data_IF_557873685645
#
_entry.id   IF_557873685645
#
_cell.length_a   1.000
_cell.length_b   1.000
_cell.length_c   1.000
_cell.angle_alpha   90.00
_cell.angle_beta   90.00
_cell.angle_gamma   90.00
#
_symmetry.space_group_name_H-M   'P 1'
#
loop_
_entity.id
_entity.type
_entity.pdbx_description
1 polymer ?
#
# COMPACT_ATOMS: atom_id res chain seq x y z
N UNK A 1 84.69 51.60 70.27
CA UNK A 1 84.10 50.74 69.44
C UNK A 1 83.51 49.56 69.32
N UNK A 2 84.35 48.75 69.63
CA UNK A 2 83.81 47.11 69.67
C UNK A 2 82.36 47.03 70.59
N UNK A 3 81.66 47.59 71.19
CA UNK A 3 80.47 47.49 72.03
C UNK A 3 79.31 48.13 71.23
N UNK A 4 79.74 48.99 70.15
CA UNK A 4 78.49 49.73 69.84
C UNK A 4 78.29 48.48 68.08
N UNK A 5 79.51 47.66 67.66
CA UNK A 5 79.02 46.67 67.10
C UNK A 5 78.19 45.13 67.92
N UNK A 6 78.83 44.87 68.88
CA UNK A 6 77.95 43.95 68.95
C UNK A 6 76.82 44.16 69.70
N UNK A 7 76.18 45.46 69.63
CA UNK A 7 74.68 46.00 69.87
C UNK A 7 73.81 46.02 68.65
N UNK A 8 74.52 46.42 67.67
CA UNK A 8 74.41 46.14 66.06
C UNK A 8 73.76 44.64 65.57
N UNK A 9 74.81 44.04 65.82
CA UNK A 9 74.89 42.51 65.63
C UNK A 9 73.45 41.80 66.02
N UNK A 10 73.22 42.18 67.70
CA UNK A 10 72.42 41.52 68.71
C UNK A 10 71.02 42.28 67.83
N UNK A 11 70.75 43.70 67.67
CA UNK A 11 69.89 44.05 67.01
C UNK A 11 68.95 43.56 65.96
N UNK A 12 70.44 43.40 64.91
CA UNK A 12 70.13 42.48 63.15
C UNK A 12 69.30 40.83 63.64
N UNK A 13 69.97 40.39 64.75
CA UNK A 13 69.38 39.44 64.86
C UNK A 13 68.24 39.07 65.94
N UNK A 14 67.92 39.78 66.31
CA UNK A 14 66.19 40.23 66.97
C UNK A 14 65.81 40.77 65.91
N UNK A 15 65.95 41.49 64.83
CA UNK A 15 64.86 41.87 63.51
C UNK A 15 64.89 40.95 62.40
N UNK A 16 66.15 40.05 62.25
CA UNK A 16 65.65 38.68 61.56
C UNK A 16 64.89 37.54 61.92
N UNK A 17 64.85 37.40 63.63
CA UNK A 17 63.46 36.90 64.14
C UNK A 17 62.62 37.21 63.86
N UNK A 18 62.02 38.88 64.04
CA UNK A 18 60.64 39.03 63.89
C UNK A 18 60.29 39.65 62.84
N UNK A 19 61.04 39.21 61.50
CA UNK A 19 60.76 39.12 60.32
C UNK A 19 60.09 37.84 60.13
N UNK A 20 60.84 36.47 60.86
CA UNK A 20 60.48 35.63 60.62
C UNK A 20 58.99 34.97 61.04
N UNK A 21 59.47 35.16 62.27
CA UNK A 21 57.78 35.32 62.90
C UNK A 21 56.72 36.22 62.14
N UNK A 22 56.73 37.37 61.90
CA UNK A 22 55.85 38.39 61.09
C UNK A 22 55.35 37.71 59.65
N UNK A 23 56.49 37.30 58.80
CA UNK A 23 56.57 36.80 57.54
C UNK A 23 55.22 35.17 57.74
N UNK A 24 55.62 34.55 58.63
CA UNK A 24 54.95 33.22 59.29
C UNK A 24 53.69 33.67 59.61
N UNK A 25 53.36 34.29 60.53
CA UNK A 25 52.33 35.00 60.72
C UNK A 25 51.19 35.53 59.24
N UNK A 26 51.90 36.52 58.42
CA UNK A 26 51.05 36.76 57.61
C UNK A 26 50.50 35.64 56.39
N UNK A 27 51.62 34.78 56.57
CA UNK A 27 51.72 33.67 55.72
C UNK A 27 50.38 32.32 56.48
N UNK A 28 50.23 32.18 57.27
CA UNK A 28 49.03 31.42 57.84
C UNK A 28 47.71 32.37 58.01
N UNK A 29 47.78 33.74 57.93
CA UNK A 29 46.31 34.52 57.89
C UNK A 29 45.72 34.32 56.32
N UNK A 30 46.80 34.17 55.65
CA UNK A 30 46.63 34.44 53.95
C UNK A 30 46.28 32.88 53.63
N UNK A 31 46.83 31.84 54.06
CA UNK A 31 46.36 30.62 54.19
C UNK A 31 45.04 29.91 54.58
N UNK A 32 44.56 30.51 55.78
CA UNK A 32 43.57 30.24 56.59
C UNK A 32 42.33 30.67 55.89
N UNK A 33 42.71 31.90 55.22
CA UNK A 33 41.77 33.23 54.48
C UNK A 33 41.51 32.16 52.89
N UNK A 34 42.29 31.90 52.16
CA UNK A 34 41.93 30.86 51.05
C UNK A 34 41.33 29.61 50.94
N UNK A 35 41.99 28.52 52.31
CA UNK A 35 40.95 27.66 52.65
C UNK A 35 39.73 27.75 52.85
N UNK A 36 39.20 28.67 53.29
CA UNK A 36 37.63 29.20 53.57
C UNK A 36 37.26 29.90 52.22
N UNK A 37 38.16 30.29 51.70
CA UNK A 37 37.21 30.65 50.31
C UNK A 37 37.30 29.35 49.34
N UNK A 38 38.12 28.64 49.23
CA UNK A 38 38.07 27.28 48.82
C UNK A 38 37.18 26.52 49.32
N UNK A 39 36.55 26.26 50.55
CA UNK A 39 35.30 25.64 51.20
C UNK A 39 34.31 26.19 50.74
N UNK A 40 34.43 27.59 50.36
CA UNK A 40 32.57 28.35 50.20
C UNK A 40 32.61 27.93 48.52
N UNK A 41 33.65 27.97 48.14
CA UNK A 41 33.84 27.32 46.37
C UNK A 41 33.09 26.24 46.25
N UNK A 42 33.46 25.18 46.96
CA UNK A 42 33.49 23.54 46.90
C UNK A 42 32.03 23.69 47.42
N UNK A 43 31.33 23.98 48.26
CA UNK A 43 29.51 24.77 48.59
C UNK A 43 29.00 24.64 47.15
N UNK A 44 28.95 26.02 47.07
CA UNK A 44 28.58 26.35 45.54
C UNK A 44 28.38 25.49 44.83
N UNK A 45 29.68 25.20 44.27
CA UNK A 45 30.05 24.05 42.90
C UNK A 45 28.94 22.84 43.17
N UNK A 46 28.99 22.24 44.57
CA UNK A 46 28.22 20.86 44.88
C UNK A 46 26.64 21.44 45.06
N UNK A 47 26.54 22.71 45.32
CA UNK A 47 24.74 23.04 45.10
C UNK A 47 24.64 22.71 43.80
N UNK A 48 24.89 23.93 42.89
CA UNK A 48 25.20 23.96 41.55
C UNK A 48 24.92 22.60 40.99
N UNK A 49 26.06 21.79 41.04
CA UNK A 49 26.07 20.17 40.32
C UNK A 49 24.80 19.68 40.64
N UNK A 50 24.78 19.62 41.70
CA UNK A 50 23.13 19.16 42.25
C UNK A 50 22.38 19.26 41.80
N UNK A 51 21.91 20.98 41.81
CA UNK A 51 20.63 21.55 40.93
C UNK A 51 20.55 21.10 39.16
N UNK A 52 22.17 21.00 38.38
CA UNK A 52 21.74 21.05 37.13
C UNK A 52 20.98 19.57 37.18
N UNK A 53 21.82 18.60 37.87
CA UNK A 53 21.78 17.04 37.66
C UNK A 53 20.12 16.81 38.15
N UNK A 54 19.58 17.52 39.17
CA UNK A 54 17.90 17.62 39.90
C UNK A 54 16.88 17.65 38.76
N UNK A 55 17.42 18.93 37.89
CA UNK A 55 16.91 19.75 37.05
C UNK A 55 16.92 18.84 35.56
N UNK A 56 17.64 18.68 35.14
CA UNK A 56 17.79 17.61 34.00
C UNK A 56 16.94 15.78 34.44
N UNK A 57 17.28 14.95 35.69
CA UNK A 57 16.38 14.26 35.60
C UNK A 57 14.78 14.68 35.99
N UNK A 58 14.38 15.80 36.74
CA UNK A 58 12.81 16.35 36.22
C UNK A 58 12.48 16.13 35.55
N UNK A 59 13.15 17.01 34.27
CA UNK A 59 12.86 16.98 32.65
C UNK A 59 12.97 15.34 32.06
N UNK A 60 13.87 14.63 32.57
CA UNK A 60 14.09 13.43 31.83
C UNK A 60 12.45 12.21 32.23
N UNK A 61 12.41 12.40 33.69
CA UNK A 61 10.70 12.26 34.19
C UNK A 61 9.64 12.89 33.25
N UNK A 62 9.49 13.71 33.41
CA UNK A 62 8.33 14.26 32.38
C UNK A 62 8.32 13.69 31.15
N UNK A 63 9.03 13.57 30.51
CA UNK A 63 9.36 13.44 29.19
C UNK A 63 8.96 12.00 28.97
N UNK A 64 9.76 11.12 29.62
CA UNK A 64 9.26 9.59 30.21
C UNK A 64 7.57 9.08 30.54
N UNK A 65 7.26 10.08 31.21
CA UNK A 65 5.69 10.10 31.80
C UNK A 65 5.05 10.13 30.27
N UNK A 66 5.18 11.54 29.87
CA UNK A 66 4.53 11.99 28.44
C UNK A 66 4.30 10.72 27.53
N UNK A 67 5.89 10.04 26.90
CA UNK A 67 5.84 9.06 26.05
C UNK A 67 4.55 7.79 27.07
N UNK A 68 5.16 7.48 28.42
CA UNK A 68 3.99 6.29 28.64
C UNK A 68 2.31 6.73 27.94
N UNK A 69 2.06 7.75 28.50
CA UNK A 69 1.06 8.20 28.82
C UNK A 69 0.44 8.43 27.31
N UNK A 70 1.17 8.53 26.07
CA UNK A 70 0.79 9.13 24.77
C UNK A 70 0.85 7.59 24.16
N UNK A 71 1.50 6.16 24.58
CA UNK A 71 1.94 4.93 24.02
C UNK A 71 0.38 4.43 24.83
N UNK A 72 -0.09 4.53 26.04
CA UNK A 72 -1.64 4.06 26.83
C UNK A 72 -2.83 4.56 25.71
N UNK A 73 -2.40 5.69 25.65
CA UNK A 73 -4.03 6.68 24.68
C UNK A 73 -3.94 5.87 22.91
N UNK A 74 -2.38 5.65 22.47
CA UNK A 74 -2.10 5.03 21.20
C UNK A 74 -2.83 3.64 20.92
N UNK A 75 -2.68 2.74 21.99
CA UNK A 75 -2.68 1.40 21.97
C UNK A 75 -4.07 1.23 21.99
N UNK A 76 -4.94 1.78 22.79
CA UNK A 76 -6.61 2.32 23.38
C UNK A 76 -7.19 2.34 21.63
N UNK A 77 -6.39 3.61 20.69
CA UNK A 77 -6.91 4.48 19.69
C UNK A 77 -7.01 3.10 18.25
N UNK A 78 -5.92 2.58 18.57
CA UNK A 78 -5.37 1.40 17.71
C UNK A 78 -6.74 0.33 17.61
N UNK A 79 -7.21 -0.09 18.91
CA UNK A 79 -8.05 -0.98 19.47
C UNK A 79 -9.58 -0.91 18.67
N UNK A 80 -9.84 0.58 19.28
CA UNK A 80 -11.07 1.25 18.77
C UNK A 80 -11.17 1.24 17.27
N UNK A 81 -10.28 1.71 16.73
CA UNK A 81 -10.01 1.74 15.53
C UNK A 81 -9.66 0.17 14.37
N UNK A 82 -9.39 -0.84 15.10
CA UNK A 82 -9.44 -2.01 14.40
C UNK A 82 -10.59 -2.71 14.62
N UNK A 83 -11.87 -2.69 15.13
CA UNK A 83 -12.79 -3.10 15.80
C UNK A 83 -13.57 -1.97 14.30
N UNK A 84 -13.94 -0.62 14.63
CA UNK A 84 -14.66 -0.05 13.67
C UNK A 84 -14.15 -0.54 12.20
N UNK A 85 -13.30 -0.65 11.86
CA UNK A 85 -12.62 -0.83 10.23
C UNK A 85 -12.80 -2.05 10.21
N UNK A 86 -13.08 -3.31 10.78
CA UNK A 86 -13.75 -4.28 10.79
C UNK A 86 -15.46 -4.40 10.78
N UNK A 87 -16.22 -3.56 11.61
CA UNK A 87 -17.25 -3.38 11.14
C UNK A 87 -17.78 -2.59 9.95
N UNK A 88 -16.78 -1.77 9.41
CA UNK A 88 -16.92 -1.02 8.38
C UNK A 88 -17.21 -1.74 7.20
N UNK A 89 -16.01 -2.42 6.81
CA UNK A 89 -16.00 -3.54 5.98
C UNK A 89 -17.28 -4.45 6.07
N UNK A 90 -17.08 -5.21 6.70
CA UNK A 90 -18.45 -5.78 6.94
C UNK A 90 -19.61 -5.44 6.46
N UNK A 91 -19.99 -4.11 6.87
CA UNK A 91 -21.36 -3.83 7.00
C UNK A 91 -21.61 -3.21 5.49
N UNK A 92 -20.50 -2.75 4.91
CA UNK A 92 -20.64 -1.64 3.78
C UNK A 92 -19.51 -2.16 2.05
N UNK A 93 -18.64 -2.68 2.64
CA UNK A 93 -17.97 -2.99 1.51
C UNK A 93 -18.16 -4.77 1.08
N UNK A 94 -17.38 -5.65 1.93
CA UNK A 94 -17.88 -6.56 1.90
C UNK A 94 -19.31 -7.66 3.12
N UNK A 95 -20.27 -8.15 1.89
CA UNK A 95 -21.31 -8.59 2.60
C UNK A 95 -21.34 -10.12 2.40
N UNK A 96 -20.13 -10.91 2.99
CA UNK A 96 -19.88 -12.30 2.82
C UNK A 96 -21.27 -13.56 3.00
N UNK A 97 -22.83 -13.13 3.46
CA UNK A 97 -23.65 -13.50 3.10
C UNK A 97 -24.59 -13.48 1.83
N UNK A 98 -24.25 -11.58 1.37
CA UNK A 98 -25.12 -11.94 0.33
C UNK A 98 -24.33 -12.34 -0.84
N UNK A 99 -23.08 -12.53 -0.78
CA UNK A 99 -21.85 -13.11 -1.73
C UNK A 99 -22.31 -14.56 -1.82
N UNK A 100 -22.36 -15.34 -1.07
CA UNK A 100 -22.77 -16.97 0.04
C UNK A 100 -24.15 -17.07 -0.96
N UNK A 101 -25.58 -16.59 -0.82
CA UNK A 101 -26.34 -16.40 -1.28
C UNK A 101 -26.41 -16.43 -2.86
N UNK A 102 -25.81 -15.14 -3.79
CA UNK A 102 -25.68 -15.45 -4.88
C UNK A 102 -25.01 -16.66 -5.87
N UNK A 103 -23.37 -16.83 -4.97
CA UNK A 103 -22.80 -18.04 -5.86
C UNK A 103 -23.84 -19.69 -5.47
N UNK A 104 -24.52 -19.34 -4.65
CA UNK A 104 -25.66 -20.94 -4.69
C UNK A 104 -26.69 -20.78 -5.99
N UNK A 105 -27.00 -19.09 -5.87
CA UNK A 105 -28.24 -19.37 -6.78
C UNK A 105 -27.16 -19.66 -8.49
N UNK A 106 -26.49 -18.38 -8.49
CA UNK A 106 -25.01 -19.01 -9.70
C UNK A 106 -24.72 -20.82 -9.44
N UNK A 107 -24.72 -21.71 -8.77
CA UNK A 107 -24.53 -22.76 -8.87
C UNK A 107 -25.61 -24.08 -9.43
N UNK A 108 -26.80 -23.33 -8.56
CA UNK A 108 -28.32 -23.71 -9.04
C UNK A 108 -28.55 -23.74 -10.74
N UNK A 109 -28.27 -22.36 -11.15
CA UNK A 109 -28.30 -22.15 -12.50
C UNK A 109 -27.16 -22.89 -13.44
N UNK A 110 -25.98 -22.92 -12.82
CA UNK A 110 -25.02 -23.76 -13.39
C UNK A 110 -25.60 -25.11 -13.57
N UNK A 111 -26.08 -25.91 -12.97
CA UNK A 111 -26.61 -27.53 -13.01
C UNK A 111 -27.76 -27.32 -13.97
N UNK A 112 -28.51 -26.39 -13.23
CA UNK A 112 -29.86 -26.27 -14.83
C UNK A 112 -29.12 -26.22 -16.34
N UNK A 113 -28.75 -25.29 -16.33
CA UNK A 113 -27.97 -24.98 -18.01
C UNK A 113 -27.00 -26.22 -18.72
N UNK A 114 -26.27 -26.95 -17.03
CA UNK A 114 -25.67 -28.50 -17.59
C UNK A 114 -26.84 -29.54 -18.17
N UNK A 115 -27.68 -29.53 -17.39
CA UNK A 115 -28.81 -30.55 -17.46
C UNK A 115 -29.54 -30.08 -18.96
N UNK A 116 -29.84 -28.87 -19.28
CA UNK A 116 -30.32 -28.45 -20.49
C UNK A 116 -29.45 -28.75 -21.57
N UNK A 117 -28.00 -28.62 -21.85
CA UNK A 117 -27.02 -28.39 -22.58
C UNK A 117 -26.63 -30.24 -22.42
N UNK A 118 -27.00 -31.02 -21.89
CA UNK A 118 -26.58 -32.73 -21.85
C UNK A 118 -28.40 -33.03 -22.88
N UNK A 119 -29.33 -32.39 -22.23
CA UNK A 119 -30.44 -33.18 -23.11
C UNK A 119 -30.10 -32.57 -24.59
N UNK A 120 -30.02 -31.84 -24.78
CA UNK A 120 -29.73 -30.97 -26.33
C UNK A 120 -28.48 -32.01 -27.24
N UNK A 121 -27.49 -32.49 -26.09
CA UNK A 121 -26.48 -33.77 -26.87
C UNK A 121 -27.52 -34.78 -27.07
N UNK A 122 -27.94 -35.38 -26.27
CA UNK A 122 -29.19 -36.67 -26.56
C UNK A 122 -30.07 -36.38 -27.55
N UNK A 123 -30.58 -35.38 -27.72
CA UNK A 123 -31.31 -34.89 -28.98
C UNK A 123 -30.49 -34.99 -30.21
N UNK A 124 -29.64 -34.34 -30.16
CA UNK A 124 -28.70 -34.29 -31.43
C UNK A 124 -28.02 -35.66 -31.64
N UNK A 125 -27.49 -36.32 -30.67
CA UNK A 125 -27.17 -37.88 -31.02
C UNK A 125 -29.06 -38.99 -31.60
N UNK A 126 -29.64 -38.76 -30.90
CA UNK A 126 -31.04 -39.32 -31.55
C UNK A 126 -31.06 -38.90 -33.09
N UNK A 127 -31.20 -37.38 -33.09
CA UNK A 127 -31.32 -37.11 -34.82
C UNK A 127 -30.78 -37.93 -35.56
N UNK A 128 -29.28 -37.65 -35.57
CA UNK A 128 -28.47 -38.41 -36.01
C UNK A 128 -28.20 -40.00 -36.20
N UNK A 129 -28.72 -40.40 -35.24
CA UNK A 129 -29.10 -42.07 -35.45
C UNK A 129 -30.77 -42.35 -36.25
N UNK A 130 -31.46 -41.66 -36.30
CA UNK A 130 -32.73 -41.27 -36.84
C UNK A 130 -32.47 -41.29 -38.47
N UNK A 131 -31.42 -40.16 -38.91
CA UNK A 131 -30.94 -39.73 -40.15
C UNK A 131 -29.97 -41.25 -40.57
N UNK A 132 -29.20 -41.49 -39.86
CA UNK A 132 -28.39 -42.70 -40.14
C UNK A 132 -29.41 -43.74 -40.27
N UNK A 133 -30.47 -44.20 -39.86
CA UNK A 133 -31.34 -45.32 -40.01
C UNK A 133 -32.14 -44.96 -41.77
N UNK A 134 -32.45 -43.56 -41.82
CA UNK A 134 -33.36 -43.48 -42.84
C UNK A 134 -32.42 -43.69 -44.20
N UNK A 135 -31.02 -43.13 -43.97
CA UNK A 135 -30.12 -43.50 -45.00
C UNK A 135 -30.23 -44.88 -45.11
N UNK A 136 -29.78 -46.01 -44.19
CA UNK A 136 -29.63 -47.11 -44.79
C UNK A 136 -30.92 -48.36 -44.76
N UNK A 137 -32.01 -47.25 -44.64
CA UNK A 137 -33.84 -47.88 -45.41
C UNK A 137 -33.51 -47.39 -46.35
N UNK A 138 -32.88 -46.01 -46.99
CA UNK A 138 -33.05 -45.28 -48.69
C UNK A 138 -32.03 -46.38 -49.32
N UNK A 139 -30.48 -46.72 -48.43
CA UNK A 139 -29.74 -47.47 -49.60
C UNK A 139 -30.27 -48.94 -49.53
N UNK A 140 -31.11 -49.53 -48.59
CA UNK A 140 -31.79 -50.48 -49.17
C UNK A 140 -32.55 -50.59 -49.84
N UNK A 141 -33.58 -49.47 -49.76
CA UNK A 141 -34.35 -49.41 -51.24
C UNK A 141 -33.76 -49.42 -52.45
N UNK A 142 -32.53 -48.54 -52.54
CA UNK A 142 -32.11 -48.42 -53.46
C UNK A 142 -31.04 -50.01 -53.97
N UNK A 143 -30.49 -50.22 -53.47
CA UNK A 143 -29.91 -51.62 -53.70
C UNK A 143 -30.99 -52.98 -54.52
N UNK A 144 -32.26 -52.81 -54.03
CA UNK A 144 -33.58 -53.42 -54.25
C UNK A 144 -33.85 -52.77 -55.65
N UNK A 145 -33.69 -51.36 -55.91
CA UNK A 145 -34.13 -50.98 -56.99
C UNK A 145 -33.10 -51.78 -58.55
N UNK A 146 -31.82 -51.38 -57.69
CA UNK A 146 -30.93 -51.41 -58.39
C UNK A 146 -30.98 -53.03 -58.78
N UNK A 147 -30.84 -54.14 -58.23
CA UNK A 147 -30.68 -55.50 -58.03
C UNK A 147 -32.52 -55.69 -59.07
N UNK A 148 -33.55 -55.05 -58.77
CA UNK A 148 -34.66 -55.47 -59.73
C UNK A 148 -35.00 -56.45 -60.32
N UNK A 149 -33.63 -57.12 -61.14
CA UNK A 149 -34.04 -58.15 -62.22
C UNK A 149 -33.58 -59.36 -61.70
N UNK A 150 -33.31 -59.25 -60.19
CA UNK A 150 -33.21 -60.71 -59.35
C UNK A 150 -34.36 -61.09 -58.80
N UNK A 151 -35.72 -60.47 -59.73
CA UNK A 151 -37.16 -60.74 -58.65
C UNK A 151 -36.95 -61.89 -59.16
N UNK A 152 -38.19 -62.91 -58.54
CA UNK A 152 -38.79 -64.29 -58.82
C UNK A 152 -39.85 -64.08 -59.89
N UNK A 153 -39.64 -64.21 -60.73
CA UNK A 153 -40.98 -64.83 -61.78
C UNK A 153 -42.01 -66.06 -61.65
N UNK A 154 -43.45 -65.89 -62.05
CA UNK A 154 -43.96 -66.62 -62.16
C UNK A 154 -42.94 -68.42 -62.47
N UNK A 155 -42.31 -68.40 -63.93
CA UNK A 155 -41.85 -69.54 -64.13
C UNK A 155 -40.15 -69.72 -63.64
N UNK A 156 -39.75 -69.03 -63.07
CA UNK A 156 -38.29 -69.40 -62.28
C UNK A 156 -38.56 -68.47 -61.37
N UNK A 157 -37.89 -69.13 -59.83
CA UNK A 157 -37.94 -68.76 -58.79
C UNK A 157 -36.29 -68.08 -58.79
N UNK A 158 -36.60 -66.17 -58.46
CA UNK A 158 -35.38 -66.01 -57.90
C UNK A 158 -34.79 -65.88 -56.66
N UNK A 159 -33.33 -65.58 -56.51
CA UNK A 159 -31.64 -65.61 -55.49
C UNK A 159 -32.63 -66.03 -54.30
N UNK A 160 -33.49 -64.96 -54.22
CA UNK A 160 -34.45 -64.63 -52.29
C UNK A 160 -35.75 -65.30 -51.98
N UNK A 161 -36.11 -66.10 -53.50
CA UNK A 161 -37.58 -66.76 -53.30
C UNK A 161 -36.92 -68.35 -53.64
N UNK A 162 -36.47 -68.69 -52.45
CA UNK A 162 -35.94 -70.20 -52.84
C UNK A 162 -37.12 -71.42 -52.35
N UNK A 163 -37.65 -72.09 -53.31
CA UNK A 163 -38.46 -72.91 -52.89
C UNK A 163 -38.13 -74.21 -51.76
N UNK A 164 -37.36 -73.83 -51.68
CA UNK A 164 -37.38 -74.79 -50.14
C UNK A 164 -37.25 -73.84 -48.82
N UNK A 165 -37.69 -72.80 -48.88
CA UNK A 165 -37.54 -71.93 -47.21
C UNK A 165 -39.13 -71.28 -47.59
N UNK A 166 -39.80 -71.47 -46.40
CA UNK A 166 -41.34 -71.58 -45.66
C UNK A 166 -42.12 -70.30 -46.23
N UNK A 167 -40.76 -69.11 -46.51
CA UNK A 167 -40.97 -67.60 -46.40
C UNK A 167 -40.25 -67.20 -47.44
N UNK A 168 -40.40 -66.00 -48.20
CA UNK A 168 -39.56 -65.24 -49.01
C UNK A 168 -38.70 -64.43 -48.03
N UNK A 169 -37.28 -64.28 -48.79
CA UNK A 169 -36.51 -63.29 -47.90
C UNK A 169 -36.83 -62.16 -47.81
N UNK A 170 -36.85 -61.13 -46.56
CA UNK A 170 -36.91 -59.78 -46.41
C UNK A 170 -36.82 -59.09 -47.75
N UNK A 171 -35.50 -59.54 -48.37
CA UNK A 171 -35.10 -58.62 -49.80
C UNK A 171 -35.93 -59.11 -51.22
N UNK A 172 -36.58 -59.72 -50.92
CA UNK A 172 -37.62 -60.39 -52.23
C UNK A 172 -38.82 -59.60 -51.40
N UNK A 173 -39.47 -59.47 -50.58
CA UNK A 173 -40.38 -58.78 -50.62
C UNK A 173 -40.22 -56.90 -51.02
N UNK A 174 -39.19 -56.34 -50.40
CA UNK A 174 -38.50 -55.60 -50.99
C UNK A 174 -38.92 -55.25 -52.37
N UNK A 175 -37.61 -55.54 -52.80
CA UNK A 175 -37.56 -56.00 -54.65
C UNK A 175 -38.78 -55.78 -55.14
N UNK A 176 -40.07 -57.00 -54.68
CA UNK A 176 -41.71 -56.96 -55.05
C UNK A 176 -42.23 -55.38 -54.97
N UNK A 177 -41.96 -54.75 -53.80
CA UNK A 177 -42.39 -53.34 -53.87
C UNK A 177 -42.20 -52.30 -54.23
N UNK A 178 -40.50 -52.45 -54.86
CA UNK A 178 -39.89 -51.64 -55.68
C UNK A 178 -40.17 -51.66 -57.10
N UNK A 179 -40.05 -50.22 -57.84
CA UNK A 179 -39.92 -50.16 -59.32
C UNK A 179 -38.12 -49.97 -59.60
N UNK A 180 -37.56 -50.26 -60.77
CA UNK A 180 -36.39 -51.11 -61.28
C UNK A 180 -36.30 -49.54 -61.51
N UNK A 181 -34.72 -49.23 -61.79
CA UNK A 181 -33.85 -47.88 -61.75
C UNK A 181 -34.38 -47.61 -63.08
N UNK A 182 -35.00 -46.15 -63.58
CA UNK A 182 -35.55 -45.96 -64.77
C UNK A 182 -33.87 -45.07 -65.39
N UNK A 183 -33.62 -45.89 -66.60
CA UNK A 183 -32.61 -44.85 -67.46
C UNK A 183 -32.75 -43.97 -67.78
N UNK A 184 -32.25 -42.79 -66.51
CA UNK A 184 -32.99 -41.35 -66.88
C UNK A 184 -31.79 -40.76 -68.16
N UNK A 185 -32.26 -40.69 -69.54
CA UNK A 185 -31.08 -40.29 -69.96
C UNK A 185 -30.80 -38.72 -69.55
N UNK A 186 -29.36 -38.44 -69.60
CA UNK A 186 -28.85 -37.06 -69.21
C UNK A 186 -29.08 -36.52 -70.34
N UNK A 187 -30.07 -35.64 -70.13
CA UNK A 187 -29.66 -34.25 -70.97
C UNK A 187 -28.40 -33.78 -70.34
N UNK A 188 -27.49 -34.07 -71.51
CA UNK A 188 -26.68 -33.07 -71.68
C UNK A 188 -26.74 -31.73 -71.54
N UNK A 189 -26.89 -30.95 -70.27
CA UNK A 189 -26.61 -29.43 -70.24
C UNK A 189 -25.12 -29.40 -70.79
N UNK A 190 -24.73 -28.51 -71.80
CA UNK A 190 -23.89 -28.10 -72.41
C UNK A 190 -23.18 -26.96 -71.04
N UNK A 191 -21.81 -27.10 -70.87
CA UNK A 191 -21.45 -26.14 -69.73
C UNK A 191 -21.24 -25.18 -70.02
N UNK A 192 -21.59 -24.80 -71.40
CA UNK A 192 -20.97 -23.24 -72.43
C UNK A 192 -22.30 -21.91 -72.32
N UNK A 193 -23.38 -22.51 -71.39
CA UNK A 193 -24.83 -21.70 -71.74
C UNK A 193 -24.76 -20.44 -70.89
N UNK A 194 -23.47 -19.94 -69.96
CA UNK A 194 -23.63 -18.68 -69.04
C UNK A 194 -21.97 -17.87 -69.66
N UNK A 195 -21.43 -17.82 -70.30
CA UNK A 195 -19.90 -17.16 -70.47
C UNK A 195 -19.78 -17.00 -72.17
N UNK A 196 -20.88 -16.88 -72.70
CA UNK A 196 -20.38 -16.38 -74.23
C UNK A 196 -21.74 -14.74 -74.42
N UNK A 197 -21.14 -14.16 -73.81
CA UNK A 197 -21.57 -12.24 -74.23
C UNK A 197 -20.72 -11.64 -73.56
N UNK A 198 -19.20 -11.73 -73.85
CA UNK A 198 -18.61 -10.65 -73.71
C UNK A 198 -17.11 -11.17 -74.65
N UNK A 199 -16.85 -11.84 -75.40
CA UNK A 199 -15.94 -11.51 -76.29
C UNK A 199 -16.04 -12.41 -77.92
N UNK A 200 -15.67 -10.94 -78.96
CA UNK A 200 -14.86 -10.53 -79.13
C UNK A 200 -14.80 -8.80 -79.99
N UNK A 201 -15.84 -8.06 -78.88
CA UNK A 201 -15.44 -6.77 -79.41
C UNK A 201 -15.14 -5.97 -78.36
N UNK A 202 -13.70 -5.76 -78.11
CA UNK A 202 -12.99 -4.98 -77.04
C UNK A 202 -12.99 -3.61 -77.61
N UNK A 203 -13.92 -2.86 -77.41
CA UNK A 203 -14.29 -1.29 -77.59
C UNK A 203 -14.00 -0.83 -76.25
N UNK A 204 -13.40 -1.05 -75.55
CA UNK A 204 -12.69 -0.30 -74.43
C UNK A 204 -11.21 -0.91 -74.14
N UNK A 205 -10.41 0.08 -74.24
CA UNK A 205 -8.79 -0.02 -74.10
C UNK A 205 -8.70 -0.43 -72.72
N UNK A 206 -7.68 -1.05 -72.50
CA UNK A 206 -7.34 -1.18 -71.23
C UNK A 206 -7.00 -0.18 -69.87
N UNK A 207 -8.04 0.43 -69.38
CA UNK A 207 -7.14 1.91 -68.70
C UNK A 207 -6.35 1.34 -67.44
N UNK A 208 -4.75 2.03 -67.84
CA UNK A 208 -4.16 1.71 -66.84
C UNK A 208 -4.62 2.22 -65.94
N UNK A 209 -5.23 1.25 -64.63
CA UNK A 209 -6.09 1.27 -63.17
C UNK A 209 -4.95 2.80 -62.68
N UNK A 210 -5.08 3.95 -62.36
CA UNK A 210 -4.29 4.73 -61.36
C UNK A 210 -5.41 3.96 -60.41
N UNK A 211 -4.18 3.81 -59.37
CA UNK A 211 -4.50 3.31 -57.95
C UNK A 211 -6.21 3.71 -57.46
N UNK A 212 -6.89 2.26 -57.29
CA UNK A 212 -7.93 2.22 -56.88
C UNK A 212 -7.76 2.39 -55.69
N UNK A 213 -8.47 3.47 -54.92
CA UNK A 213 -8.00 3.52 -53.31
C UNK A 213 -8.45 2.28 -53.15
N UNK A 214 -7.62 1.38 -51.60
CA UNK A 214 -7.67 0.37 -51.49
C UNK A 214 -9.38 0.73 -50.74
N UNK A 215 -9.57 -1.09 -50.73
CA UNK A 215 -11.07 -0.87 -50.01
C UNK A 215 -10.77 -0.37 -48.46
N UNK A 216 -11.85 0.78 -47.67
CA UNK A 216 -11.75 1.04 -46.40
C UNK A 216 -11.71 0.06 -45.69
N UNK A 217 -10.14 0.08 -45.41
CA UNK A 217 -9.97 -1.20 -44.01
C UNK A 217 -10.85 -1.12 -43.22
N UNK A 218 -11.97 -2.23 -43.18
CA UNK A 218 -13.31 -2.20 -42.36
C UNK A 218 -12.83 -1.97 -40.66
N UNK A 219 -13.21 -1.42 -40.16
CA UNK A 219 -13.30 -1.33 -38.46
C UNK A 219 -13.35 -2.33 -37.60
N UNK A 220 -13.36 -3.90 -38.46
CA UNK A 220 -13.71 -5.05 -38.24
C UNK A 220 -12.30 -5.22 -36.99
N UNK A 221 -12.93 -6.13 -36.19
CA UNK A 221 -12.13 -5.98 -34.62
C UNK A 221 -11.07 -7.17 -35.38
N UNK A 222 -10.09 -6.87 -35.47
CA UNK A 222 -8.61 -8.40 -35.80
C UNK A 222 -8.96 -9.31 -35.00
N UNK A 223 -9.09 -10.69 -35.98
CA UNK A 223 -9.09 -11.87 -35.07
C UNK A 223 -8.05 -12.42 -34.48
N UNK A 224 -8.44 -12.43 -33.07
CA UNK A 224 -7.40 -13.11 -32.19
C UNK A 224 -7.55 -12.21 -30.98
N UNK A 225 -6.64 -12.32 -29.73
CA UNK A 225 -6.23 -11.86 -28.32
C UNK A 225 -5.70 -10.48 -28.57
N UNK A 226 -5.96 -9.66 -29.34
CA UNK A 226 -5.62 -8.15 -29.63
C UNK A 226 -7.04 -7.48 -29.38
N UNK A 227 -5.96 -6.34 -28.48
CA UNK A 227 -6.53 -4.95 -27.60
C UNK A 227 -7.37 -4.39 -28.57
N UNK A 228 -8.57 -3.68 -27.95
CA UNK A 228 -9.13 -2.81 -28.92
C UNK A 228 -8.28 -1.45 -28.98
N UNK A 229 -8.47 -1.46 -30.56
CA UNK A 229 -7.67 0.07 -31.36
C UNK A 229 -7.87 1.31 -30.87
N UNK A 230 -8.67 1.23 -29.85
CA UNK A 230 -9.26 2.55 -28.95
C UNK A 230 -8.11 2.76 -27.52
N UNK A 231 -7.99 1.78 -27.23
CA UNK A 231 -7.33 1.14 -26.36
C UNK A 231 -5.49 1.43 -26.91
N UNK A 232 -5.44 1.03 -27.70
CA UNK A 232 -3.64 0.98 -28.29
C UNK A 232 -3.68 2.28 -28.89
N UNK A 233 -4.31 2.76 -29.21
CA UNK A 233 -4.26 4.32 -29.82
C UNK A 233 -3.80 5.28 -28.08
N UNK A 234 -4.85 5.37 -27.28
CA UNK A 234 -4.57 5.97 -25.48
C UNK A 234 -3.40 5.48 -25.15
N UNK A 235 -3.30 4.09 -25.55
CA UNK A 235 -1.21 3.58 -24.81
C UNK A 235 -0.37 4.55 -25.56
N UNK A 236 -0.29 4.36 -26.56
CA UNK A 236 0.39 5.16 -27.87
C UNK A 236 0.76 6.73 -27.33
N UNK A 237 -0.32 7.27 -27.34
CA UNK A 237 -0.44 8.91 -27.40
C UNK A 237 -0.47 8.96 -25.47
N UNK A 238 -0.50 8.08 -24.86
CA UNK A 238 -0.63 8.18 -23.42
C UNK A 238 0.86 9.27 -22.69
N UNK A 239 0.53 10.45 -22.69
CA UNK A 239 2.26 11.08 -21.98
C UNK A 239 2.77 10.65 -21.04
N UNK A 240 4.08 10.56 -21.21
CA UNK A 240 5.04 10.03 -20.59
C UNK A 240 5.15 10.75 -19.05
N UNK A 241 4.70 10.24 -17.99
CA UNK A 241 4.43 10.45 -16.52
C UNK A 241 6.48 10.57 -16.10
N UNK A 242 6.75 11.49 -16.17
CA UNK A 242 8.33 11.70 -15.54
C UNK A 242 8.56 10.86 -14.57
N UNK A 243 9.61 9.76 -14.49
CA UNK A 243 10.29 9.17 -13.51
C UNK A 243 9.84 9.87 -12.48
N UNK A 244 9.97 9.59 -11.04
CA UNK A 244 9.63 10.55 -9.79
C UNK A 244 11.42 11.38 -9.56
N UNK A 245 12.45 10.43 -10.55
CA UNK A 245 13.29 11.47 -10.27
C UNK A 245 13.28 12.36 -11.09
N UNK A 246 13.20 12.38 -11.73
CA UNK A 246 12.35 13.58 -13.26
C UNK A 246 11.61 14.39 -12.48
N UNK A 247 10.89 13.89 -12.06
CA UNK A 247 9.43 15.12 -11.34
C UNK A 247 10.05 15.80 -9.95
N UNK A 248 11.30 15.18 -9.25
CA UNK A 248 11.24 15.89 -8.46
C UNK A 248 12.88 16.17 -8.86
N UNK A 249 12.60 17.37 -7.89
CA UNK A 249 13.93 18.76 -8.44
C UNK A 249 15.41 17.88 -7.68
N UNK A 250 16.56 17.68 -8.68
CA UNK A 250 17.65 17.49 -7.78
C UNK A 250 18.21 17.94 -6.42
N UNK A 251 17.93 18.82 -6.37
CA UNK A 251 17.72 19.66 -4.85
C UNK A 251 16.81 18.61 -3.91
N UNK A 252 17.44 17.63 -3.23
CA UNK A 252 16.59 17.24 -2.46
C UNK A 252 15.73 17.98 -1.95
N UNK A 253 14.29 17.14 -0.57
CA UNK A 253 13.67 17.81 -0.27
C UNK A 253 14.56 18.58 1.74
N UNK A 254 15.61 17.84 1.45
CA UNK A 254 15.98 18.50 3.17
C UNK A 254 17.08 19.81 2.26
N UNK A 255 17.24 19.95 1.37
CA UNK A 255 18.28 21.17 1.11
C UNK A 255 17.00 22.28 0.90
N UNK A 256 16.06 22.21 0.18
CA UNK A 256 14.97 23.37 0.30
C UNK A 256 14.72 23.76 1.87
N UNK A 257 14.17 22.33 2.68
CA UNK A 257 14.42 22.79 4.33
C UNK A 257 15.42 23.69 4.87
N UNK A 258 16.65 22.97 4.85
CA UNK A 258 18.06 23.86 4.98
C UNK A 258 17.76 25.29 4.75
N UNK A 259 17.42 25.85 3.06
CA UNK A 259 17.52 26.86 2.86
C UNK A 259 16.18 28.00 3.52
N UNK A 260 15.28 26.70 4.10
CA UNK A 260 13.84 27.58 4.58
C UNK A 260 14.76 28.32 6.14
N UNK A 261 15.52 27.12 6.69
CA UNK A 261 15.38 27.48 8.12
C UNK A 261 16.59 28.70 7.88
N UNK A 262 17.47 28.55 6.73
CA UNK A 262 18.75 29.55 6.94
C UNK A 262 17.96 31.15 6.77
N UNK A 263 17.05 31.08 6.10
CA UNK A 263 16.06 32.20 5.76
C UNK A 263 15.20 32.84 7.02
N UNK A 264 15.21 31.67 7.94
CA UNK A 264 13.83 32.24 8.88
C UNK A 264 15.32 32.80 10.19
N UNK A 265 16.18 32.02 10.21
CA UNK A 265 17.27 32.52 11.15
C UNK A 265 18.44 33.85 10.88
N UNK A 266 18.42 33.66 9.29
CA UNK A 266 18.82 35.23 8.87
C UNK A 266 17.64 36.68 9.16
N UNK A 267 16.31 35.69 9.33
CA UNK A 267 14.89 36.80 9.43
C UNK A 267 14.77 37.22 10.85
N UNK A 268 15.80 36.66 12.00
CA UNK A 268 15.97 36.32 13.35
C UNK A 268 17.08 37.17 13.54
N UNK A 269 17.67 38.64 13.34
CA UNK A 269 18.56 39.22 14.13
C UNK A 269 18.66 38.56 15.98
N UNK A 270 19.78 37.71 16.22
CA UNK A 270 19.89 37.37 17.57
C UNK A 270 19.78 38.86 18.67
N UNK A 271 18.71 39.17 19.35
CA UNK A 271 18.36 39.94 20.10
C UNK A 271 18.53 41.30 19.67
N UNK A 272 17.30 41.82 19.81
CA UNK A 272 17.10 43.16 18.80
C UNK A 272 16.93 43.87 20.71
N UNK A 273 17.09 43.39 21.71
CA UNK A 273 16.76 43.59 23.13
C UNK A 273 18.00 44.77 23.55
N UNK A 274 17.56 46.05 23.54
CA UNK A 274 18.85 46.33 24.32
C UNK A 274 19.19 45.65 25.68
N UNK A 275 20.42 46.22 25.68
CA UNK A 275 21.00 45.89 27.05
C UNK A 275 20.97 46.24 28.42
N UNK A 276 19.93 46.10 29.10
CA UNK A 276 19.09 46.86 30.04
C UNK A 276 20.27 46.49 31.23
N UNK A 277 20.73 47.49 31.71
CA UNK A 277 21.75 47.27 33.22
C UNK A 277 20.84 46.60 33.99
N UNK A 278 21.11 45.45 35.28
CA UNK A 278 20.40 44.85 35.70
C UNK A 278 20.06 45.31 36.91
N UNK A 279 19.71 46.83 37.34
CA UNK A 279 19.12 47.60 38.30
C UNK A 279 17.71 48.33 37.92
N UNK A 280 17.09 47.50 36.31
CA UNK A 280 15.70 48.38 36.11
C UNK A 280 14.43 47.20 36.28
N UNK A 281 14.52 45.74 36.90
CA UNK A 281 13.62 45.45 36.82
C UNK A 281 11.82 45.70 37.90
N UNK A 282 12.85 46.53 38.58
CA UNK A 282 11.52 47.35 39.72
C UNK A 282 10.45 47.94 38.84
N UNK A 283 10.62 48.56 37.47
CA UNK A 283 9.78 49.81 36.96
C UNK A 283 9.10 49.55 35.85
N UNK A 284 9.63 47.96 35.47
CA UNK A 284 8.26 47.32 34.43
C UNK A 284 7.01 46.72 35.08
N UNK A 285 5.93 48.12 35.44
CA UNK A 285 4.82 47.51 35.61
C UNK A 285 4.03 46.80 35.05
N UNK A 286 4.20 46.61 33.82
CA UNK A 286 3.53 45.16 33.03
C UNK A 286 3.77 43.88 33.49
N UNK A 287 5.30 43.62 34.46
CA UNK A 287 5.61 42.32 34.69
C UNK A 287 5.38 41.92 36.56
N UNK A 288 4.22 42.33 36.27
CA UNK A 288 3.81 41.87 37.77
C UNK A 288 3.75 40.77 37.79
N UNK A 289 4.74 40.09 39.05
CA UNK A 289 5.16 38.94 39.71
C UNK A 289 3.84 38.37 39.96
N UNK A 290 2.83 37.21 38.58
CA UNK A 290 1.86 36.41 39.31
C UNK A 290 2.60 35.49 39.84
N UNK A 291 1.91 34.92 41.08
CA UNK A 291 2.38 34.06 42.21
C UNK A 291 1.50 32.89 41.63
N UNK A 292 1.89 31.62 41.41
CA UNK A 292 1.45 30.46 40.64
C UNK A 292 0.13 30.21 41.67
N UNK A 293 -0.70 29.58 40.80
CA UNK A 293 -1.86 28.80 41.65
C UNK A 293 -1.57 27.46 42.41
N UNK A 294 -0.33 26.84 42.25
CA UNK A 294 -0.48 25.85 42.96
C UNK A 294 -0.22 26.42 44.30
N UNK A 295 -0.14 27.47 44.81
CA UNK A 295 -0.17 27.34 46.33
C UNK A 295 -1.11 27.21 47.20
N UNK A 296 -2.13 27.23 47.14
CA UNK A 296 -3.50 27.19 47.91
C UNK A 296 -4.04 25.74 47.70
N UNK A 297 -3.05 24.52 47.98
CA UNK A 297 -3.59 23.16 48.27
C UNK A 297 -4.09 22.82 49.43
N UNK A 298 -5.05 22.16 50.23
CA UNK A 298 -5.97 21.49 50.79
C UNK A 298 -4.92 20.69 52.02
N UNK A 299 -3.82 20.46 51.95
CA UNK A 299 -2.35 20.22 52.82
C UNK A 299 -2.14 21.42 53.78
N UNK A 300 -2.44 21.29 54.93
CA UNK A 300 -1.61 21.68 56.29
C UNK A 300 -0.45 22.15 55.34
N UNK A 301 0.05 23.24 55.57
CA UNK A 301 1.77 23.33 55.15
C UNK A 301 2.46 23.57 57.25
N UNK A 302 2.66 21.76 57.36
CA UNK A 302 3.09 21.55 58.71
C UNK A 302 5.03 22.64 58.75
N UNK A 303 4.86 23.03 59.50
CA UNK A 303 6.33 24.13 59.03
C UNK A 303 7.37 23.26 59.27
N UNK A 304 8.20 23.00 58.22
CA UNK A 304 9.52 22.59 57.44
C UNK A 304 10.41 23.22 58.85
N UNK A 305 10.76 21.67 60.11
CA UNK A 305 11.93 22.17 60.33
C UNK A 305 11.73 21.55 62.12
N UNK A 306 10.46 21.28 62.73
CA UNK A 306 10.35 21.13 64.18
C UNK A 306 10.42 19.35 63.91
N UNK A 307 10.28 18.22 63.28
CA UNK A 307 9.76 17.19 63.69
C UNK A 307 11.17 16.24 63.58
N UNK A 308 12.41 16.34 62.85
CA UNK A 308 13.66 15.79 61.99
C UNK A 308 14.79 16.18 62.50
N UNK A 309 14.79 17.69 63.41
CA UNK A 309 15.83 18.32 63.28
C UNK A 309 16.31 18.08 64.83
N UNK A 310 17.69 17.73 65.30
CA UNK A 310 17.96 17.46 66.86
C UNK A 310 18.24 19.12 67.44
N UNK A 311 17.92 20.34 67.41
CA UNK A 311 18.11 21.05 67.90
C UNK A 311 18.06 21.28 69.42
N UNK A 312 19.13 21.07 70.10
CA UNK A 312 19.26 21.06 71.53
C UNK A 312 18.81 22.07 72.33
N UNK A 313 18.80 23.25 71.86
CA UNK A 313 18.57 24.31 72.80
C UNK A 313 17.82 25.37 72.07
N UNK A 314 16.28 25.52 71.79
CA UNK A 314 15.58 26.36 70.43
C UNK A 314 15.50 27.89 71.10
N UNK A 315 15.97 27.73 72.86
CA UNK A 315 15.69 29.06 73.10
C UNK A 315 16.68 30.12 73.14
N UNK A 316 17.92 29.65 72.66
CA UNK A 316 19.38 30.65 72.95
C UNK A 316 19.33 31.51 71.85
N UNK A 317 18.36 31.21 70.67
CA UNK A 317 18.40 32.76 70.01
C UNK A 317 17.16 33.48 69.80
N UNK A 318 16.86 33.71 70.41
CA UNK A 318 14.99 34.27 70.61
C UNK A 318 15.50 35.39 71.90
N UNK A 319 15.67 36.53 71.15
CA UNK A 319 15.77 37.49 71.97
C UNK A 319 14.49 38.30 72.56
N UNK A 320 13.95 38.41 73.22
CA UNK A 320 12.17 38.50 73.69
C UNK A 320 12.62 40.31 73.04
N UNK A 321 11.65 40.68 72.42
CA UNK A 321 11.35 42.03 71.93
C UNK A 321 9.92 42.14 72.02
#
# INVERSE_FOLDING_TARGET
FYIFRSIDEDRKIKYRAAVKIQSWFRGCKVRAYLRHLNEMVILIQKWWRGYRCRKHFRKMLETAYFIMKMNFYNEMAVRIQKRWRGYYVRKYIHNYYALKKYLQAVSVNNAFVRGELQEYVEMKENEEKMKDLEKKEKEKKYQARKMHYLLSTEQIAGIYNSPFRKSPDPMELLLRNSKPLSHRRKQVKSPFAYELYDWPTCKKPPAFVAALPLPPIGRQKPQGPFRDTAEVLWQRYKPLEPTLRVAESINSPLEKAREGIKREEWRNPIHDNEFLPFSSYHKNESEKYEPSLCKSGKYVREAYGTKHFREVYPKKWIADK
#
